data_IF_439036108440
#
_entry.id   IF_439036108440
#
_cell.length_a   1.000
_cell.length_b   1.000
_cell.length_c   1.000
_cell.angle_alpha   90.00
_cell.angle_beta   90.00
_cell.angle_gamma   90.00
#
_symmetry.space_group_name_H-M   'P 1'
#
loop_
_entity.id
_entity.type
_entity.pdbx_description
1 polymer ?
#
# COMPACT_ATOMS: atom_id res chain seq x y z
N UNK A 1 -41.06 -8.41 1.55
CA UNK A 1 -41.15 -8.69 -0.24
C UNK A 1 -39.76 -7.43 -0.66
N UNK A 2 -39.35 -8.20 -1.40
CA UNK A 2 -38.18 -7.62 -2.04
C UNK A 2 -38.26 -6.56 -3.05
N UNK A 3 -37.78 -5.27 -2.53
CA UNK A 3 -38.22 -4.43 -3.74
C UNK A 3 -37.49 -4.55 -4.74
N UNK A 4 -38.24 -4.81 -6.41
CA UNK A 4 -37.73 -5.39 -7.48
C UNK A 4 -37.07 -3.75 -7.92
N UNK A 5 -35.59 -3.57 -7.49
CA UNK A 5 -34.99 -2.53 -8.60
C UNK A 5 -35.17 -2.14 -10.07
N UNK A 6 -35.09 -0.71 -10.29
CA UNK A 6 -35.55 -0.90 -11.92
C UNK A 6 -34.31 -0.73 -12.57
N UNK A 7 -35.00 -0.74 -13.88
CA UNK A 7 -33.24 -0.69 -14.98
C UNK A 7 -32.29 0.31 -14.70
N UNK A 8 -33.50 1.63 -14.30
CA UNK A 8 -33.06 2.58 -14.48
C UNK A 8 -32.39 2.91 -13.07
N UNK A 9 -32.61 2.23 -12.13
CA UNK A 9 -31.66 2.93 -10.90
C UNK A 9 -30.38 1.59 -10.56
N UNK A 10 -30.35 0.61 -11.67
CA UNK A 10 -29.06 -0.14 -12.33
C UNK A 10 -28.30 0.22 -13.44
N UNK A 11 -28.78 1.03 -14.18
CA UNK A 11 -28.27 1.76 -14.97
C UNK A 11 -27.36 3.07 -14.39
N UNK A 12 -27.66 3.54 -13.34
CA UNK A 12 -26.97 4.65 -12.84
C UNK A 12 -26.32 4.48 -12.20
N UNK A 13 -26.71 3.52 -11.30
CA UNK A 13 -25.25 2.75 -10.81
C UNK A 13 -24.29 2.33 -11.13
N UNK A 14 -24.28 1.89 -12.15
CA UNK A 14 -23.57 1.40 -13.05
C UNK A 14 -22.74 2.39 -13.61
N UNK A 15 -22.90 3.47 -13.88
CA UNK A 15 -22.60 4.87 -14.34
C UNK A 15 -21.58 6.17 -13.11
N UNK A 16 -22.74 5.43 -11.99
CA UNK A 16 -21.35 6.12 -11.21
C UNK A 16 -19.79 6.00 -10.95
N UNK A 17 -19.26 4.98 -11.45
CA UNK A 17 -17.46 5.16 -10.55
C UNK A 17 -17.07 6.04 -12.33
N UNK A 18 -17.75 5.89 -13.38
CA UNK A 18 -16.91 7.01 -13.98
C UNK A 18 -17.29 8.21 -13.93
N UNK A 19 -18.08 8.76 -13.71
CA UNK A 19 -18.52 9.98 -13.04
C UNK A 19 -17.68 10.48 -12.05
N UNK A 20 -17.11 10.04 -11.02
CA UNK A 20 -16.27 9.73 -9.87
C UNK A 20 -14.96 10.05 -9.80
N UNK A 21 -14.34 8.70 -11.54
CA UNK A 21 -13.22 8.48 -11.59
C UNK A 21 -12.19 9.34 -11.50
N UNK A 22 -12.47 10.90 -12.49
CA UNK A 22 -11.44 11.82 -12.96
C UNK A 22 -11.51 12.68 -11.53
N UNK A 23 -12.68 13.14 -11.16
CA UNK A 23 -12.18 13.92 -9.34
C UNK A 23 -11.58 13.26 -8.51
N UNK A 24 -11.79 11.67 -8.22
CA UNK A 24 -10.83 11.35 -7.57
C UNK A 24 -9.30 11.32 -7.82
N UNK A 25 -9.16 11.30 -9.13
CA UNK A 25 -7.50 10.84 -9.81
C UNK A 25 -6.59 12.34 -9.35
N UNK A 26 -7.56 13.45 -9.50
CA UNK A 26 -7.34 14.94 -9.67
C UNK A 26 -7.00 14.80 -8.10
N UNK A 27 -7.69 14.64 -7.24
CA UNK A 27 -7.85 15.00 -5.98
C UNK A 27 -7.04 14.11 -5.04
N UNK A 28 -6.43 12.93 -5.27
CA UNK A 28 -5.27 12.30 -4.81
C UNK A 28 -4.21 12.21 -5.50
N UNK A 29 -4.13 13.13 -6.17
CA UNK A 29 -2.77 13.20 -7.53
C UNK A 29 -2.12 11.97 -8.07
N UNK A 30 -3.01 11.36 -8.71
CA UNK A 30 -2.86 9.33 -8.75
C UNK A 30 -3.83 8.67 -7.68
N UNK A 31 -2.98 7.35 -7.47
CA UNK A 31 -3.69 5.92 -7.29
C UNK A 31 -2.74 5.60 -6.05
N UNK A 32 -1.35 5.61 -6.77
CA UNK A 32 -0.29 4.80 -5.90
C UNK A 32 0.14 5.59 -4.63
N UNK A 33 0.80 5.09 -3.75
CA UNK A 33 1.52 6.11 -2.90
C UNK A 33 2.28 4.45 -2.40
N UNK A 34 3.56 4.77 -1.87
CA UNK A 34 4.28 4.19 -1.10
C UNK A 34 4.62 4.18 0.28
N UNK A 35 4.31 3.70 1.37
CA UNK A 35 3.85 3.58 3.25
C UNK A 35 5.34 3.13 3.36
N UNK A 36 5.45 3.28 4.45
CA UNK A 36 6.32 2.24 5.50
C UNK A 36 5.45 1.48 5.98
N UNK A 37 5.67 0.21 6.13
CA UNK A 37 5.14 -0.74 7.26
C UNK A 37 5.93 -0.81 8.60
N UNK A 38 6.79 -0.49 8.81
CA UNK A 38 6.56 0.14 9.97
C UNK A 38 6.48 1.20 10.82
N UNK A 39 6.60 1.19 12.09
CA UNK A 39 6.24 2.23 12.44
C UNK A 39 7.90 3.45 12.48
N UNK A 40 7.58 4.91 12.16
CA UNK A 40 8.53 5.85 12.57
C UNK A 40 7.22 6.95 13.48
N UNK A 41 7.90 7.22 14.77
CA UNK A 41 7.40 7.69 15.92
C UNK A 41 8.29 8.94 16.28
N UNK A 42 9.71 8.88 16.21
CA UNK A 42 10.22 10.01 16.22
C UNK A 42 11.69 9.55 15.76
N UNK A 43 13.03 10.39 15.57
CA UNK A 43 14.22 10.35 15.11
C UNK A 43 14.95 8.52 15.60
N UNK A 44 14.59 8.49 16.70
CA UNK A 44 15.12 7.19 17.30
C UNK A 44 14.75 5.38 16.66
N UNK A 45 13.49 5.85 15.77
CA UNK A 45 13.03 4.60 15.20
C UNK A 45 14.45 4.41 13.56
N UNK A 46 14.84 5.32 13.53
CA UNK A 46 15.79 5.41 12.69
C UNK A 46 17.17 4.65 12.36
N UNK A 47 17.04 4.76 13.87
CA UNK A 47 18.58 3.59 14.93
C UNK A 47 18.75 2.40 14.01
N UNK A 48 16.86 1.85 14.21
CA UNK A 48 16.39 -0.03 13.93
C UNK A 48 16.28 0.48 12.48
N UNK A 49 15.67 0.90 11.66
CA UNK A 49 15.19 0.64 10.77
C UNK A 49 16.23 1.25 9.04
N UNK A 50 16.93 2.11 9.84
CA UNK A 50 18.36 3.04 8.81
C UNK A 50 19.90 2.76 9.60
N UNK A 51 20.53 3.65 9.66
CA UNK A 51 21.65 3.29 10.16
C UNK A 51 21.33 3.29 11.70
N UNK A 52 22.33 2.75 12.72
CA UNK A 52 22.88 1.20 12.13
C UNK A 52 22.57 -0.14 12.11
N UNK A 53 21.02 0.09 12.53
CA UNK A 53 20.41 -1.08 12.73
C UNK A 53 20.25 -2.28 11.77
N UNK A 54 20.06 -1.03 10.17
CA UNK A 54 20.11 -1.78 8.66
C UNK A 54 21.24 -3.19 8.41
N UNK A 55 22.27 -2.96 9.61
CA UNK A 55 23.12 -3.60 8.80
C UNK A 55 23.05 -4.66 9.58
N UNK A 56 22.45 -5.37 10.18
CA UNK A 56 21.86 -6.42 10.91
C UNK A 56 21.53 -7.39 9.87
N UNK A 57 20.17 -7.26 9.41
CA UNK A 57 19.28 -7.90 7.89
C UNK A 57 20.87 -7.59 6.69
N UNK A 58 21.14 -6.93 6.66
CA UNK A 58 22.27 -7.20 5.18
C UNK A 58 23.28 -8.23 5.97
N UNK A 59 23.50 -8.10 6.93
CA UNK A 59 24.84 -9.46 7.11
C UNK A 59 23.99 -10.25 6.96
N UNK A 60 23.37 -10.72 7.60
CA UNK A 60 22.31 -12.17 7.32
C UNK A 60 21.36 -12.46 6.36
N UNK A 61 21.38 -11.38 5.28
CA UNK A 61 21.23 -11.39 3.62
C UNK A 61 22.28 -12.02 3.31
N UNK A 62 23.66 -11.53 3.47
CA UNK A 62 24.82 -11.62 2.91
C UNK A 62 24.85 -12.97 3.20
N UNK A 63 24.95 -13.63 4.56
CA UNK A 63 25.33 -14.91 5.00
C UNK A 63 24.26 -16.06 4.62
N UNK A 64 23.39 -15.69 3.90
CA UNK A 64 22.17 -16.48 3.30
C UNK A 64 21.16 -15.87 2.38
N UNK A 65 21.05 -15.70 1.58
CA UNK A 65 20.72 -15.44 0.06
C UNK A 65 19.14 -15.43 -0.06
N UNK A 66 18.57 -16.14 0.80
CA UNK A 66 17.36 -16.98 1.18
C UNK A 66 16.62 -15.86 2.47
N UNK A 67 17.34 -15.49 3.15
CA UNK A 67 16.78 -14.75 4.06
C UNK A 67 16.28 -12.91 3.40
N UNK A 68 16.32 -12.70 2.43
CA UNK A 68 15.90 -11.76 1.46
C UNK A 68 14.40 -11.52 1.38
N UNK A 69 13.59 -12.83 1.27
CA UNK A 69 12.39 -12.85 0.96
C UNK A 69 11.77 -12.94 2.43
N UNK A 70 12.68 -13.13 3.53
CA UNK A 70 11.95 -13.16 4.83
C UNK A 70 11.92 -11.37 5.38
N UNK A 71 13.19 -11.40 5.34
CA UNK A 71 13.73 -9.92 5.74
C UNK A 71 13.44 -8.74 4.83
N UNK A 72 12.89 -8.78 4.06
CA UNK A 72 12.47 -7.57 2.62
C UNK A 72 11.33 -7.76 2.59
N UNK A 73 10.62 -6.44 1.40
CA UNK A 73 9.63 -6.74 0.97
C UNK A 73 9.28 -8.06 -0.21
N UNK A 74 10.28 -8.75 -0.62
CA UNK A 74 10.96 -9.08 -2.09
C UNK A 74 9.78 -10.25 -2.49
N UNK A 75 9.24 -10.83 -1.51
CA UNK A 75 8.08 -12.10 -1.50
C UNK A 75 7.09 -11.71 -2.19
N UNK A 76 7.17 -10.32 -2.07
CA UNK A 76 5.41 -9.53 -2.40
C UNK A 76 5.72 -8.58 -3.40
#
# INVERSE_FOLDING_TARGET
MSKKVTVEELLAKAKKPAKIAATYHQFYEGKMQVMPKCAIRGPSDFAIWYTPGVAKPCRDIKADSELAFKLTNRWN
#
